data_IF_281094698260
#
_entry.id   IF_281094698260
#
_cell.length_a   1.000
_cell.length_b   1.000
_cell.length_c   1.000
_cell.angle_alpha   90.00
_cell.angle_beta   90.00
_cell.angle_gamma   90.00
#
_symmetry.space_group_name_H-M   'P 1'
#
loop_
_entity.id
_entity.type
_entity.pdbx_description
1 polymer ?
#
# COMPACT_ATOMS: atom_id res chain seq x y z
N UNK A 1 -7.19 -8.93 3.27
CA UNK A 1 -6.80 -9.28 2.01
C UNK A 1 -5.32 -8.09 1.69
N UNK A 2 -4.23 -8.13 1.29
CA UNK A 2 -3.27 -7.49 1.62
C UNK A 2 -3.35 -7.07 -0.03
N UNK A 3 -2.94 -5.40 0.22
CA UNK A 3 -3.03 -4.84 -1.24
C UNK A 3 -1.36 -3.98 -1.15
N UNK A 4 -0.49 -4.29 -2.13
CA UNK A 4 0.18 -3.13 -2.23
C UNK A 4 -0.22 -2.25 -3.03
N UNK A 5 0.01 -0.90 -2.83
CA UNK A 5 -0.32 0.44 -3.26
C UNK A 5 1.10 1.46 -3.63
N UNK A 6 1.31 1.26 -4.33
CA UNK A 6 2.24 2.47 -5.20
C UNK A 6 1.56 4.11 -5.77
N UNK A 7 1.92 4.84 -4.72
CA UNK A 7 1.86 5.83 -4.71
C UNK A 7 3.18 7.01 -5.47
N UNK A 8 2.66 7.72 -6.88
CA UNK A 8 3.61 8.21 -7.37
C UNK A 8 2.80 10.00 -6.45
N UNK A 9 4.31 10.89 -6.10
CA UNK A 9 3.48 12.07 -5.13
C UNK A 9 3.64 13.21 -6.52
N UNK A 10 2.69 14.33 -6.49
CA UNK A 10 2.31 14.99 -7.47
C UNK A 10 4.06 15.59 -7.46
N UNK A 11 4.29 16.08 -8.83
CA UNK A 11 5.46 17.07 -8.71
C UNK A 11 6.98 16.11 -8.10
N UNK A 12 6.90 15.31 -7.85
CA UNK A 12 7.82 14.22 -7.19
C UNK A 12 8.23 15.23 -6.18
N UNK A 13 7.19 15.68 -5.09
CA UNK A 13 7.34 16.64 -3.99
C UNK A 13 6.70 15.49 -2.93
N UNK A 14 7.27 15.34 -1.67
CA UNK A 14 6.45 14.31 -0.77
C UNK A 14 6.28 15.67 0.50
N UNK A 15 6.97 16.85 0.49
CA UNK A 15 6.85 17.40 1.53
C UNK A 15 5.05 17.95 1.34
N UNK A 16 3.92 18.56 0.84
CA UNK A 16 2.37 18.38 1.08
C UNK A 16 2.05 17.31 1.71
N UNK A 17 2.29 15.63 1.42
CA UNK A 17 1.82 15.10 1.93
C UNK A 17 1.87 14.69 3.45
N UNK A 18 3.89 14.81 3.30
CA UNK A 18 4.15 14.87 4.79
C UNK A 18 3.48 16.12 5.83
N UNK A 19 2.86 17.39 5.10
CA UNK A 19 2.49 18.12 6.39
C UNK A 19 0.65 17.97 6.58
N UNK A 20 0.20 17.62 5.55
CA UNK A 20 -1.51 16.86 5.65
C UNK A 20 -1.00 15.72 6.82
N UNK A 21 -0.21 14.96 6.51
CA UNK A 21 -0.24 13.76 7.72
C UNK A 21 -0.01 14.29 9.15
N UNK A 22 0.89 15.57 9.23
CA UNK A 22 0.56 16.29 10.55
C UNK A 22 -0.39 16.60 11.06
N UNK A 23 -1.22 17.33 10.32
CA UNK A 23 -2.32 17.92 10.29
C UNK A 23 -3.76 17.06 10.49
N UNK A 24 -3.80 16.17 9.85
CA UNK A 24 -4.64 14.89 9.91
C UNK A 24 -4.69 13.79 10.20
N UNK A 25 -3.75 12.94 10.02
CA UNK A 25 -2.92 12.24 10.13
C UNK A 25 -3.18 11.28 8.90
N UNK A 26 -3.22 9.91 9.03
CA UNK A 26 -3.36 9.21 7.28
C UNK A 26 -4.38 9.54 6.96
N UNK A 27 -5.51 9.29 8.25
CA UNK A 27 -6.93 9.33 7.60
C UNK A 27 -7.12 8.72 7.20
N UNK A 28 -7.01 7.02 7.54
CA UNK A 28 -7.50 5.79 7.47
C UNK A 28 -8.80 5.20 7.97
N UNK A 29 -9.73 5.09 6.88
CA UNK A 29 -11.02 4.89 7.46
C UNK A 29 -10.76 3.55 8.59
N UNK A 30 -11.58 2.97 9.59
CA UNK A 30 -11.98 1.97 10.14
C UNK A 30 -12.06 0.57 9.39
N UNK A 31 -11.02 -0.14 9.92
CA UNK A 31 -10.77 -1.35 8.68
C UNK A 31 -9.91 -1.38 7.45
N UNK A 32 -9.56 -0.26 7.51
CA UNK A 32 -8.15 -0.03 6.67
C UNK A 32 -6.51 -0.03 7.44
N UNK A 33 -5.73 -1.09 7.65
CA UNK A 33 -4.63 -1.37 8.20
C UNK A 33 -3.35 -0.71 7.27
N UNK A 34 -2.73 0.36 7.71
CA UNK A 34 -1.22 -0.16 7.43
C UNK A 34 -0.80 -0.99 7.73
N UNK A 35 0.06 -1.37 7.07
CA UNK A 35 1.43 -2.91 7.51
C UNK A 35 2.83 -1.82 7.39
N UNK A 36 3.46 -1.51 6.35
CA UNK A 36 4.60 -0.70 6.43
C UNK A 36 4.73 0.02 5.02
N UNK A 37 5.93 1.11 4.52
CA UNK A 37 5.77 1.41 3.74
C UNK A 37 7.55 1.60 2.95
N UNK A 38 7.81 2.41 2.29
CA UNK A 38 9.09 2.40 1.62
C UNK A 38 8.84 3.75 0.79
N UNK A 39 10.29 4.65 0.59
CA UNK A 39 10.01 5.98 -0.06
C UNK A 39 11.41 5.50 -1.28
N UNK A 40 11.20 5.82 -2.20
CA UNK A 40 12.18 6.15 -3.30
C UNK A 40 13.21 6.94 -2.98
N UNK A 41 14.23 6.72 -3.06
CA UNK A 41 15.44 7.67 -2.86
C UNK A 41 15.39 8.98 -3.34
N UNK A 42 14.95 9.26 -4.65
CA UNK A 42 14.51 9.83 -5.69
C UNK A 42 13.07 11.13 -5.07
N UNK A 43 12.63 10.42 -4.19
CA UNK A 43 11.62 10.83 -3.65
C UNK A 43 9.90 11.38 -4.78
N UNK A 44 10.52 10.30 -5.63
CA UNK A 44 9.36 10.38 -6.79
C UNK A 44 7.82 9.82 -6.14
N UNK A 45 8.21 8.03 -5.59
CA UNK A 45 7.26 6.94 -5.15
C UNK A 45 7.34 6.60 -3.47
N UNK A 46 6.12 5.93 -3.15
CA UNK A 46 5.88 5.39 -2.14
C UNK A 46 5.51 3.64 -2.24
N UNK A 47 5.75 3.05 -2.07
CA UNK A 47 5.26 2.20 -1.72
C UNK A 47 4.95 1.37 -0.60
N UNK A 48 3.77 0.77 -0.25
CA UNK A 48 3.09 0.90 0.99
C UNK A 48 2.01 -0.54 0.95
N UNK A 49 2.39 -1.29 2.07
CA UNK A 49 1.64 -1.87 1.73
C UNK A 49 0.51 -2.49 3.27
N UNK A 50 -0.98 -2.47 2.55
CA UNK A 50 -2.25 -2.15 3.15
C UNK A 50 -2.83 -3.66 3.28
N UNK A 51 -3.69 -4.02 4.39
CA UNK A 51 -4.18 -4.44 4.95
C UNK A 51 -6.30 -4.29 4.89
N UNK A 52 -6.97 -4.93 4.18
CA UNK A 52 -8.41 -4.84 4.64
C UNK A 52 -9.37 -5.92 3.97
N UNK A 53 -10.04 -6.20 4.74
CA UNK A 53 -11.21 -6.71 4.00
C UNK A 53 -12.08 -6.42 3.31
N UNK A 54 -12.41 -5.42 3.10
CA UNK A 54 -13.25 -4.45 2.12
C UNK A 54 -12.39 -3.77 1.21
N UNK A 55 -12.62 -3.41 -0.28
CA UNK A 55 -11.72 -2.52 -1.36
C UNK A 55 -12.05 -1.24 -1.57
N UNK A 56 -13.48 -0.78 -0.84
CA UNK A 56 -14.24 0.39 -0.83
C UNK A 56 -13.67 1.17 0.23
N UNK A 57 -12.86 0.96 1.34
CA UNK A 57 -11.90 1.44 2.41
C UNK A 57 -11.06 1.89 1.89
N UNK A 58 -10.58 1.38 0.54
CA UNK A 58 -8.69 1.81 -0.32
C UNK A 58 -9.67 2.78 -0.93
N UNK A 59 -10.53 2.82 -1.88
CA UNK A 59 -11.29 3.84 -2.21
C UNK A 59 -11.24 5.22 -1.99
N UNK A 60 -12.22 4.96 -0.63
CA UNK A 60 -12.68 6.48 0.11
C UNK A 60 -11.39 6.81 0.77
N UNK A 61 -10.28 6.25 1.01
CA UNK A 61 -9.15 5.92 1.57
C UNK A 61 -8.47 7.55 0.14
N UNK A 62 -8.13 6.86 -1.10
CA UNK A 62 -7.68 7.10 -2.23
C UNK A 62 -8.47 8.60 -2.57
N UNK A 63 -9.71 8.73 -2.49
CA UNK A 63 -10.58 10.53 -2.51
C UNK A 63 -10.03 10.90 -1.94
N UNK A 64 -9.33 11.07 -0.30
CA UNK A 64 -8.96 11.99 0.32
C UNK A 64 -7.55 12.56 -0.28
N UNK A 65 -6.64 11.49 -0.79
CA UNK A 65 -5.57 12.14 -1.29
C UNK A 65 -4.90 11.69 -2.73
N UNK A 66 -5.84 11.95 -3.39
CA UNK A 66 -5.91 11.90 -4.97
C UNK A 66 -5.91 13.23 -5.44
N UNK A 67 -5.45 14.47 -4.67
CA UNK A 67 -5.53 15.53 -5.11
C UNK A 67 -3.84 16.01 -5.03
N UNK A 68 -3.21 15.07 -4.18
CA UNK A 68 -1.42 15.31 -4.05
C UNK A 68 -0.88 13.91 -4.54
N UNK A 69 -1.81 12.77 -5.30
CA UNK A 69 -0.49 11.32 -5.31
C UNK A 69 -1.91 10.78 -6.23
N UNK A 70 -1.16 9.87 -6.84
CA UNK A 70 -1.64 9.48 -8.02
C UNK A 70 -1.52 7.73 -7.71
N UNK A 71 -2.07 6.69 -7.20
CA UNK A 71 -2.27 5.52 -7.23
C UNK A 71 -2.30 4.32 -8.14
N UNK A 72 -1.55 3.49 -8.05
CA UNK A 72 -1.69 2.19 -8.63
C UNK A 72 -2.02 1.02 -6.89
N UNK A 73 -3.41 0.25 -7.43
CA UNK A 73 -2.96 -0.61 -6.40
C UNK A 73 -4.05 -2.07 -6.78
N UNK A 74 -2.86 -2.94 -6.13
CA UNK A 74 -2.29 -4.40 -6.58
C UNK A 74 -2.94 -5.18 -5.63
N UNK A 75 -3.78 -6.48 -6.00
CA UNK A 75 -4.18 -7.14 -4.69
C UNK A 75 -2.92 -8.06 -4.61
N UNK A 76 -2.42 -8.79 -3.41
CA UNK A 76 -1.07 -9.35 -3.53
C UNK A 76 -0.98 -10.46 -2.60
N UNK A 77 -0.30 -11.50 -2.39
CA UNK A 77 -0.22 -12.82 -1.70
C UNK A 77 1.11 -13.24 -0.91
N UNK A 78 1.18 -13.30 0.26
CA UNK A 78 2.52 -13.18 1.02
C UNK A 78 3.06 -14.24 0.04
N UNK A 79 4.77 -14.28 -0.12
CA UNK A 79 5.44 -15.18 -0.67
C UNK A 79 5.74 -16.38 0.08
N UNK A 80 5.40 -16.30 1.59
CA UNK A 80 5.29 -17.98 2.28
C UNK A 80 4.08 -18.47 1.85
N UNK A 81 2.76 -17.78 1.71
CA UNK A 81 1.45 -18.62 1.40
C UNK A 81 1.77 -19.33 -0.07
N UNK A 82 2.34 -17.96 -1.15
CA UNK A 82 2.42 -18.31 -2.27
C UNK A 82 3.17 -19.89 -2.87
N UNK A 83 4.46 -19.81 -1.80
CA UNK A 83 5.26 -20.88 -2.33
C UNK A 83 4.75 -22.36 -1.78
N UNK A 84 3.73 -22.43 -0.45
CA UNK A 84 3.26 -23.48 -0.55
C UNK A 84 2.16 -23.93 -1.55
N UNK A 85 1.49 -22.75 -2.05
CA UNK A 85 0.79 -23.48 -3.18
C UNK A 85 1.36 -23.89 -4.28
N UNK A 86 2.99 -23.42 -5.07
CA UNK A 86 3.82 -23.81 -5.86
C UNK A 86 4.51 -25.10 -5.90
N UNK A 87 4.65 -25.52 -4.44
CA UNK A 87 5.52 -26.72 -3.94
C UNK A 87 4.53 -27.51 -4.31
N UNK A 88 5.22 -28.58 -5.39
CA UNK A 88 4.24 -29.76 -5.87
C UNK A 88 4.94 -30.80 -4.08
N UNK A 89 3.90 -32.10 -4.80
CA UNK A 89 3.85 -33.00 -3.23
C UNK A 89 5.30 -33.41 -3.47
N UNK A 90 6.41 -33.15 -3.72
CA UNK A 90 8.05 -34.07 -3.92
C UNK A 90 8.93 -32.77 -3.41
N UNK A 91 8.48 -31.39 -3.31
CA UNK A 91 9.45 -30.13 -3.27
C UNK A 91 9.32 -29.82 -1.73
N UNK A 92 9.00 -30.51 -0.93
CA UNK A 92 9.16 -30.35 0.32
C UNK A 92 10.46 -30.68 1.28
N UNK A 93 11.00 -29.73 1.42
CA UNK A 93 11.99 -30.47 1.63
C UNK A 93 12.29 -30.96 3.38
N UNK A 94 12.96 -32.21 3.29
CA UNK A 94 13.01 -33.38 4.63
C UNK A 94 13.68 -32.49 5.64
#
# INVERSE_FOLDING_TARGET
MLFMVIERFKNRDPVPIYQRVRESGRSLPDGLRFVNSWIEVNFDRCFQLMECADARLLMQWILQWRDLVEFEVVPVCPSQETRELVAGPGDRPV
#
